data_IF_355116167571
#
_entry.id   IF_355116167571
#
_cell.length_a   1.000
_cell.length_b   1.000
_cell.length_c   1.000
_cell.angle_alpha   90.00
_cell.angle_beta   90.00
_cell.angle_gamma   90.00
#
_symmetry.space_group_name_H-M   'P 1'
#
loop_
_entity.id
_entity.type
_entity.pdbx_description
1 polymer ?
#
# COMPACT_ATOMS: atom_id res chain seq x y z
N UNK A 1 -5.72 13.90 15.96
CA UNK A 1 -5.72 11.93 15.17
C UNK A 1 -6.39 12.36 13.62
N UNK A 2 -5.49 12.14 12.55
CA UNK A 2 -6.04 12.82 11.60
C UNK A 2 -7.06 11.33 11.13
N UNK A 3 -8.04 11.90 11.22
CA UNK A 3 -9.81 11.78 11.32
C UNK A 3 -10.00 11.89 9.74
N UNK A 4 -9.11 11.53 8.82
CA UNK A 4 -8.92 11.88 7.22
C UNK A 4 -9.91 10.61 6.51
N UNK A 5 -10.73 10.97 5.95
CA UNK A 5 -11.24 9.78 5.07
C UNK A 5 -10.38 10.05 3.62
N UNK A 6 -10.20 9.26 3.39
CA UNK A 6 -8.93 9.03 2.49
C UNK A 6 -9.60 8.68 1.18
N UNK A 7 -9.15 9.73 0.07
CA UNK A 7 -9.55 9.90 -1.23
C UNK A 7 -8.77 8.85 -1.93
N UNK A 8 -9.24 8.33 -3.33
CA UNK A 8 -8.49 7.90 -4.40
C UNK A 8 -8.83 7.53 -5.50
N UNK A 9 -8.18 7.35 -6.24
CA UNK A 9 -8.94 7.23 -7.93
C UNK A 9 -8.57 5.95 -8.51
N UNK A 10 -9.37 5.05 -8.81
CA UNK A 10 -9.02 4.13 -9.28
C UNK A 10 -9.92 3.96 -10.62
N UNK A 11 -9.59 3.61 -11.75
CA UNK A 11 -10.01 3.77 -13.47
C UNK A 11 -11.07 4.59 -13.42
N UNK A 12 -10.56 6.05 -13.24
CA UNK A 12 -11.47 7.31 -13.36
C UNK A 12 -12.46 7.64 -12.42
N UNK A 13 -12.54 6.30 -11.45
CA UNK A 13 -13.86 6.89 -10.18
C UNK A 13 -13.30 7.07 -9.15
N UNK A 14 -13.90 8.04 -8.15
CA UNK A 14 -13.42 8.65 -7.16
C UNK A 14 -13.56 7.87 -6.00
N UNK A 15 -13.13 6.99 -4.82
CA UNK A 15 -13.41 6.18 -3.99
C UNK A 15 -13.14 7.22 -2.83
N UNK A 16 -13.40 6.47 -1.73
CA UNK A 16 -13.36 7.13 -0.51
C UNK A 16 -13.48 6.08 0.62
N UNK A 17 -11.97 5.74 1.40
CA UNK A 17 -11.80 5.36 2.70
C UNK A 17 -12.74 5.99 3.82
N UNK A 18 -13.51 5.48 4.53
CA UNK A 18 -13.64 6.26 6.29
C UNK A 18 -12.87 4.81 7.13
N UNK A 19 -11.93 5.68 7.81
CA UNK A 19 -11.02 4.70 8.35
C UNK A 19 -11.75 4.23 9.73
N UNK A 20 -12.43 4.77 9.72
CA UNK A 20 -13.01 4.27 11.18
C UNK A 20 -14.45 3.58 11.07
N UNK A 21 -14.80 3.61 10.41
CA UNK A 21 -15.90 2.43 9.99
C UNK A 21 -15.50 1.32 8.83
N UNK A 22 -14.40 1.41 8.49
CA UNK A 22 -13.39 0.48 7.70
C UNK A 22 -14.34 0.22 6.48
N UNK A 23 -15.07 1.83 5.91
CA UNK A 23 -16.21 1.58 4.95
C UNK A 23 -15.31 2.10 4.11
N UNK A 24 -15.34 1.36 2.59
CA UNK A 24 -14.87 2.34 1.11
C UNK A 24 -16.36 2.30 0.43
N UNK A 25 -16.68 3.83 0.19
CA UNK A 25 -17.54 3.90 -0.51
C UNK A 25 -16.78 4.82 -2.39
N UNK A 26 -18.01 4.24 -3.02
CA UNK A 26 -17.33 4.98 -4.41
C UNK A 26 -18.23 5.76 -4.55
N UNK A 27 -18.15 7.03 -5.42
CA UNK A 27 -18.70 8.11 -5.39
C UNK A 27 -19.11 8.38 -6.63
N UNK A 28 -20.56 7.79 -6.84
CA UNK A 28 -21.24 7.93 -7.90
C UNK A 28 -22.69 8.58 -8.11
N UNK A 29 -23.16 9.37 -8.82
CA UNK A 29 -23.77 10.45 -9.20
C UNK A 29 -24.09 11.68 -7.93
N UNK A 30 -23.39 12.10 -7.59
CA UNK A 30 -22.87 12.78 -6.00
C UNK A 30 -23.60 12.09 -4.84
N UNK A 31 -23.93 10.63 -4.59
CA UNK A 31 -24.05 9.87 -3.65
C UNK A 31 -22.77 8.90 -3.62
N UNK A 32 -22.40 8.48 -2.24
CA UNK A 32 -21.31 7.34 -1.55
C UNK A 32 -22.27 6.17 -1.68
N UNK A 33 -21.55 5.68 -2.59
CA UNK A 33 -22.46 4.01 -2.59
C UNK A 33 -21.32 3.65 -1.92
N UNK A 34 -21.60 2.78 -0.67
CA UNK A 34 -20.73 1.69 0.15
C UNK A 34 -19.98 0.04 -0.84
N UNK A 35 -18.89 0.16 -1.34
CA UNK A 35 -18.45 -0.70 -2.34
C UNK A 35 -17.81 -1.95 -1.09
N UNK A 36 -17.30 -1.72 -0.03
CA UNK A 36 -16.54 -2.81 0.78
C UNK A 36 -16.19 -2.07 1.86
N UNK A 37 -16.60 -3.26 2.93
CA UNK A 37 -16.09 -3.18 4.25
C UNK A 37 -14.66 -4.21 4.44
N UNK A 38 -14.02 -3.45 5.49
CA UNK A 38 -12.57 -4.14 5.30
C UNK A 38 -12.61 -4.97 6.82
N UNK A 39 -13.16 -6.15 7.13
CA UNK A 39 -13.09 -6.58 8.08
C UNK A 39 -11.74 -7.33 9.12
N UNK A 40 -11.07 -6.53 10.44
CA UNK A 40 -9.72 -7.33 10.82
C UNK A 40 -9.74 -8.38 12.32
N UNK A 41 -11.35 -8.48 12.00
CA UNK A 41 -11.88 -9.09 13.33
C UNK A 41 -12.25 -8.47 14.73
N UNK A 42 -11.58 -9.09 16.07
CA UNK A 42 -11.82 -8.50 16.82
C UNK A 42 -10.79 -6.98 16.72
N UNK A 43 -9.83 -6.56 16.06
CA UNK A 43 -9.52 -5.49 15.61
C UNK A 43 -10.03 -4.67 15.05
N UNK A 44 -11.44 -4.78 14.49
CA UNK A 44 -11.92 -3.74 13.48
C UNK A 44 -12.51 -2.87 14.70
N UNK A 45 -12.16 -1.33 14.25
CA UNK A 45 -12.86 -0.61 14.66
C UNK A 45 -14.50 0.03 14.61
N UNK A 46 -15.37 0.14 15.10
CA UNK A 46 -16.74 0.22 15.19
C UNK A 46 -16.90 1.76 15.58
N UNK A 47 -18.44 2.43 15.17
CA UNK A 47 -18.33 4.07 15.68
C UNK A 47 -18.87 3.88 17.10
N UNK A 48 -19.27 2.07 17.50
CA UNK A 48 -20.16 1.86 18.82
C UNK A 48 -18.95 1.90 19.63
N UNK A 49 -17.65 1.75 19.07
CA UNK A 49 -16.39 1.65 20.24
C UNK A 49 -16.10 3.06 20.44
N UNK A 50 -16.31 4.15 19.63
CA UNK A 50 -16.01 5.64 19.33
C UNK A 50 -16.47 6.36 21.38
N UNK A 51 -15.78 6.80 21.94
CA UNK A 51 -16.35 7.53 22.67
C UNK A 51 -16.48 8.81 23.00
N UNK A 52 -17.08 9.58 22.35
CA UNK A 52 -17.88 10.57 22.45
C UNK A 52 -17.21 11.99 23.10
N UNK A 53 -17.51 11.38 24.25
CA UNK A 53 -16.69 11.87 25.79
C UNK A 53 -15.57 12.91 25.61
N UNK A 54 -14.75 11.46 25.32
CA UNK A 54 -12.53 12.04 24.81
C UNK A 54 -13.12 13.06 23.76
N UNK A 55 -13.35 13.16 23.06
CA UNK A 55 -13.48 13.99 21.38
C UNK A 55 -12.85 15.27 21.76
N UNK A 56 -12.51 15.63 23.34
CA UNK A 56 -11.96 17.61 23.25
C UNK A 56 -10.69 17.82 22.92
N UNK A 57 -10.10 17.01 22.96
CA UNK A 57 -8.63 17.76 22.33
C UNK A 57 -7.88 16.44 21.65
N UNK A 58 -7.09 16.31 19.88
CA UNK A 58 -6.31 15.77 19.10
C UNK A 58 -5.15 15.59 20.08
N UNK A 59 -4.76 15.58 21.07
CA UNK A 59 -3.57 14.49 22.10
C UNK A 59 -4.27 13.84 22.68
N UNK A 60 -6.01 13.34 22.82
CA UNK A 60 -6.58 12.50 23.76
C UNK A 60 -7.03 11.42 23.03
N UNK A 61 -7.49 11.34 21.34
CA UNK A 61 -7.73 10.40 21.00
C UNK A 61 -6.56 9.35 20.39
N UNK A 62 -5.19 9.92 21.22
CA UNK A 62 -4.21 9.06 20.69
C UNK A 62 -4.57 8.19 21.93
N UNK A 63 -4.95 7.93 22.84
CA UNK A 63 -4.97 7.37 24.10
C UNK A 63 -5.79 6.07 23.87
N UNK A 64 -7.03 6.09 22.94
CA UNK A 64 -7.89 4.96 22.55
C UNK A 64 -7.28 4.35 21.36
N UNK A 65 -6.07 4.75 21.02
CA UNK A 65 -4.92 4.18 20.26
C UNK A 65 -3.69 3.51 20.75
N UNK A 66 -3.65 4.18 22.68
CA UNK A 66 -2.67 4.21 23.66
C UNK A 66 -2.71 2.51 23.91
N UNK A 67 -3.54 1.85 23.53
CA UNK A 67 -3.22 0.62 23.65
C UNK A 67 -3.38 -0.57 22.29
N UNK A 68 -3.54 0.53 21.26
CA UNK A 68 -3.35 -0.17 19.74
C UNK A 68 -4.13 -1.32 19.60
N UNK A 69 -5.19 -1.98 19.93
CA UNK A 69 -6.00 -2.62 20.17
C UNK A 69 -7.04 -2.80 18.30
N UNK A 70 -7.12 -1.61 17.88
CA UNK A 70 -7.16 -1.79 16.83
C UNK A 70 -6.54 -1.27 15.43
N UNK A 71 -6.95 -1.51 13.91
CA UNK A 71 -6.52 -1.35 13.07
C UNK A 71 -6.35 0.17 13.08
N UNK A 72 -5.39 1.08 12.47
CA UNK A 72 -5.25 2.36 12.00
C UNK A 72 -4.68 3.33 11.52
N UNK A 73 -4.93 4.68 11.00
CA UNK A 73 -3.93 5.04 10.15
C UNK A 73 -3.70 4.70 8.58
N UNK A 74 -4.93 3.91 8.16
CA UNK A 74 -5.02 3.91 6.76
C UNK A 74 -3.96 4.73 5.80
N UNK A 75 -3.07 4.71 4.84
CA UNK A 75 -2.66 4.99 3.48
C UNK A 75 -2.55 4.57 2.54
N UNK A 76 -2.01 4.76 1.44
CA UNK A 76 -1.33 4.21 0.33
C UNK A 76 -1.99 3.64 -0.31
N UNK A 77 -3.13 4.51 -1.01
CA UNK A 77 -4.52 3.48 -2.16
C UNK A 77 -3.75 2.87 -3.45
N UNK A 78 -3.30 1.67 -3.75
CA UNK A 78 -3.03 1.23 -4.91
C UNK A 78 -4.51 0.38 -5.41
N UNK A 79 -5.20 0.75 -5.94
CA UNK A 79 -6.39 -0.08 -6.92
C UNK A 79 -6.43 -0.20 -8.13
N UNK A 80 -6.19 -1.48 -8.55
CA UNK A 80 -6.77 -1.82 -10.25
C UNK A 80 -7.63 -2.76 -9.92
N UNK A 81 -8.38 -3.06 -11.19
CA UNK A 81 -9.10 -4.44 -11.63
C UNK A 81 -9.18 -5.23 -10.66
N UNK A 82 -8.14 -6.16 -10.39
CA UNK A 82 -8.17 -7.15 -9.51
C UNK A 82 -7.12 -7.03 -8.15
N UNK A 83 -6.12 -6.30 -7.84
CA UNK A 83 -5.45 -5.84 -6.49
C UNK A 83 -6.12 -4.73 -6.17
N UNK A 84 -6.09 -4.44 -4.81
CA UNK A 84 -6.21 -3.18 -4.05
C UNK A 84 -5.28 -3.43 -2.74
N UNK A 85 -4.32 -2.55 -2.35
CA UNK A 85 -3.19 -2.22 -1.52
C UNK A 85 -3.52 -1.13 -0.84
N UNK A 86 -3.43 -1.61 0.70
CA UNK A 86 -3.71 -0.55 1.69
C UNK A 86 -2.63 -0.62 2.64
N UNK A 87 -1.81 0.49 3.18
CA UNK A 87 -0.67 0.52 3.89
C UNK A 87 -1.79 0.63 5.24
N UNK A 88 -1.59 0.36 6.75
CA UNK A 88 -2.50 1.12 7.75
C UNK A 88 -1.35 0.49 8.89
N UNK A 89 -1.66 0.66 10.34
CA UNK A 89 -0.91 0.69 11.60
C UNK A 89 -1.49 -0.30 12.29
N UNK A 90 -0.60 -1.24 13.18
CA UNK A 90 -1.58 -2.01 13.46
C UNK A 90 -0.17 -2.28 15.26
N UNK A 91 -0.34 -2.25 16.36
CA UNK A 91 0.16 -3.09 17.65
C UNK A 91 1.44 -2.54 17.31
N UNK A 92 1.99 -1.11 17.00
CA UNK A 92 3.32 -0.58 16.77
C UNK A 92 4.08 -0.61 15.30
N UNK A 93 3.64 -1.40 14.64
CA UNK A 93 4.29 -1.86 13.12
C UNK A 93 3.06 -1.79 11.87
N UNK A 94 3.75 -0.86 11.69
CA UNK A 94 3.06 -0.67 9.52
C UNK A 94 3.11 -2.29 8.63
N UNK A 95 1.64 -2.01 8.64
CA UNK A 95 1.30 -3.23 7.84
C UNK A 95 0.88 -3.25 6.86
N UNK A 96 0.56 -4.48 5.53
CA UNK A 96 0.16 -4.21 4.27
C UNK A 96 -1.19 -4.58 3.75
N UNK A 97 -2.24 -4.55 3.43
CA UNK A 97 -3.32 -5.68 3.06
C UNK A 97 -3.70 -5.57 1.62
N UNK A 98 -2.88 -6.55 1.44
CA UNK A 98 -3.46 -6.96 0.02
C UNK A 98 -4.60 -7.72 -0.25
N UNK A 99 -5.43 -7.32 -1.09
CA UNK A 99 -6.97 -7.87 -1.18
C UNK A 99 -6.98 -8.59 -2.77
N UNK A 100 -6.80 -9.60 -3.29
CA UNK A 100 -7.14 -9.85 -4.43
C UNK A 100 -9.25 -10.11 -4.77
N UNK A 101 -9.56 -9.14 -5.51
CA UNK A 101 -10.84 -8.72 -5.86
C UNK A 101 -11.46 -9.96 -6.52
N UNK A 102 -10.54 -10.98 -7.24
CA UNK A 102 -11.21 -12.28 -7.99
C UNK A 102 -11.47 -13.24 -6.69
N UNK A 103 -10.63 -13.23 -6.04
CA UNK A 103 -11.00 -14.17 -5.34
C UNK A 103 -11.73 -13.72 -3.71
N UNK A 104 -12.36 -12.51 -3.23
CA UNK A 104 -12.56 -11.70 -2.08
C UNK A 104 -11.94 -12.45 -0.71
N UNK A 105 -10.35 -12.32 -1.29
CA UNK A 105 -9.46 -12.69 -0.18
C UNK A 105 -8.58 -11.27 -0.02
N UNK A 106 -7.87 -11.46 1.32
CA UNK A 106 -7.00 -10.26 1.94
C UNK A 106 -5.72 -11.40 2.75
N UNK A 107 -4.73 -10.75 2.42
CA UNK A 107 -3.91 -11.58 3.27
C UNK A 107 -2.78 -9.90 3.52
N UNK A 108 -2.59 -10.17 5.37
CA UNK A 108 -1.68 -9.09 6.37
C UNK A 108 -0.33 -8.94 5.72
N UNK A 109 0.08 -8.56 5.37
CA UNK A 109 2.01 -8.47 4.94
C UNK A 109 2.60 -6.89 5.65
N UNK A 110 3.66 -7.46 6.42
CA UNK A 110 4.35 -6.55 6.97
C UNK A 110 5.20 -5.75 5.89
N UNK A 111 4.63 -4.50 6.04
CA UNK A 111 5.41 -3.59 5.53
C UNK A 111 6.92 -3.42 6.01
N UNK A 112 8.10 -3.38 5.59
CA UNK A 112 9.28 -3.37 5.74
C UNK A 112 10.17 -1.95 5.76
N UNK A 113 8.87 -0.82 6.48
CA UNK A 113 9.31 0.24 6.52
C UNK A 113 10.63 0.70 6.69
N UNK A 114 12.25 0.06 6.01
CA UNK A 114 13.39 0.89 5.67
C UNK A 114 13.94 -0.51 5.24
N UNK A 115 13.48 -1.56 4.31
CA UNK A 115 14.84 -1.93 3.14
C UNK A 115 15.38 -1.32 2.36
N UNK A 116 14.57 -0.03 2.10
CA UNK A 116 15.42 1.00 1.38
C UNK A 116 16.54 1.58 2.32
N UNK A 117 15.79 1.87 3.27
CA UNK A 117 17.22 2.60 4.36
C UNK A 117 18.22 1.63 4.55
N UNK A 118 18.09 0.73 4.27
CA UNK A 118 19.46 -0.01 5.21
C UNK A 118 20.28 -0.95 3.10
N UNK A 119 19.61 -0.72 2.26
CA UNK A 119 20.40 -1.14 0.85
C UNK A 119 21.14 -0.27 0.82
N UNK A 120 20.99 1.62 0.73
CA UNK A 120 21.08 2.07 0.51
C UNK A 120 21.99 3.23 1.92
N UNK A 121 23.11 2.65 2.44
CA UNK A 121 23.27 3.40 3.57
C UNK A 121 23.79 4.83 3.79
N UNK A 122 23.00 5.93 2.97
CA UNK A 122 23.09 7.36 3.42
C UNK A 122 21.45 7.39 3.07
N UNK A 123 20.08 7.17 3.05
CA UNK A 123 19.08 7.36 2.76
C UNK A 123 18.77 9.25 3.43
N UNK A 124 19.95 9.66 3.84
CA UNK A 124 19.61 11.01 4.21
C UNK A 124 20.02 12.23 3.20
N UNK A 125 20.99 11.25 1.63
CA UNK A 125 21.22 12.14 0.63
C UNK A 125 20.18 11.60 -0.51
N UNK A 126 19.09 10.81 -0.28
CA UNK A 126 18.35 10.18 -1.56
C UNK A 126 16.90 10.68 -1.30
N UNK A 127 16.65 11.40 0.05
CA UNK A 127 15.18 11.69 0.39
C UNK A 127 14.51 12.50 -0.35
N UNK A 128 15.34 13.61 -0.62
CA UNK A 128 15.27 14.68 -2.23
C UNK A 128 15.27 13.96 -3.43
N UNK A 129 15.41 12.74 -3.55
CA UNK A 129 15.10 11.72 -4.50
C UNK A 129 13.97 11.30 -4.59
N UNK A 130 13.69 11.04 -3.66
CA UNK A 130 12.58 9.59 -3.19
C UNK A 130 11.20 9.83 -3.91
N UNK A 131 10.69 11.11 -4.32
CA UNK A 131 9.53 11.16 -5.48
C UNK A 131 9.75 11.62 -6.36
N UNK A 132 10.12 12.37 -7.50
CA UNK A 132 10.92 12.65 -8.41
C UNK A 132 11.99 12.84 -9.32
N UNK A 133 12.86 12.61 -8.88
CA UNK A 133 14.26 12.53 -9.45
C UNK A 133 15.26 11.36 -9.80
N UNK A 134 14.31 10.05 -9.68
CA UNK A 134 15.43 8.93 -9.61
C UNK A 134 15.54 8.69 -11.25
N UNK A 135 16.94 8.48 -11.69
CA UNK A 135 17.20 7.96 -12.91
C UNK A 135 16.25 6.52 -13.17
N UNK A 136 15.99 6.19 -14.34
CA UNK A 136 16.09 4.82 -14.93
C UNK A 136 17.07 3.70 -14.43
N UNK A 137 15.89 2.60 -13.99
CA UNK A 137 16.69 1.70 -13.66
C UNK A 137 17.70 0.91 -14.84
N UNK A 138 17.82 1.45 -16.19
CA UNK A 138 18.49 1.00 -17.35
C UNK A 138 20.20 1.47 -17.17
N UNK A 139 20.07 2.83 -15.99
CA UNK A 139 21.26 3.14 -15.93
C UNK A 139 21.81 3.12 -14.87
N UNK A 140 21.32 2.96 -13.83
CA UNK A 140 21.89 2.76 -12.44
C UNK A 140 21.61 0.81 -11.61
N UNK A 141 20.79 -0.21 -12.33
CA UNK A 141 20.37 -1.32 -11.82
C UNK A 141 19.08 -1.62 -11.54
N UNK A 142 18.57 -2.54 -11.59
CA UNK A 142 17.10 -2.68 -10.91
C UNK A 142 17.21 -2.89 -9.55
N UNK A 143 16.32 -2.20 -8.77
CA UNK A 143 15.91 -2.00 -7.54
C UNK A 143 14.71 -2.30 -7.11
N UNK A 144 14.58 -2.67 -5.40
CA UNK A 144 13.98 -3.62 -5.01
C UNK A 144 12.87 -2.17 -4.59
N UNK A 145 11.58 -2.28 -5.21
CA UNK A 145 10.40 -0.98 -4.75
C UNK A 145 9.83 -1.67 -3.29
N UNK A 146 8.48 -1.09 -3.13
CA UNK A 146 8.09 -1.58 -1.88
C UNK A 146 7.84 -2.61 -1.51
N UNK A 147 8.49 -3.62 -0.62
CA UNK A 147 8.79 -4.74 -0.18
C UNK A 147 7.32 -5.34 0.39
N UNK A 148 6.73 -6.20 0.29
CA UNK A 148 5.35 -6.64 0.36
C UNK A 148 5.55 -8.07 1.66
N UNK A 149 6.42 -8.64 1.17
CA UNK A 149 6.21 -10.08 1.95
C UNK A 149 7.88 -10.45 2.22
N UNK A 150 9.18 -10.13 2.35
CA UNK A 150 10.77 -10.37 2.73
C UNK A 150 10.22 -11.26 4.01
N UNK A 151 10.62 -12.32 3.77
CA UNK A 151 10.94 -13.31 4.85
C UNK A 151 9.42 -14.02 4.93
N UNK A 152 9.07 -14.85 3.79
CA UNK A 152 7.70 -15.27 3.71
C UNK A 152 7.87 -16.51 3.95
N UNK A 153 9.36 -17.08 4.20
CA UNK A 153 9.72 -18.13 3.36
C UNK A 153 9.85 -19.23 1.95
N UNK A 154 9.18 -17.73 1.12
CA UNK A 154 9.15 -18.06 -0.23
C UNK A 154 10.43 -17.46 -1.29
N UNK A 155 10.96 -18.27 -1.99
CA UNK A 155 12.06 -18.26 -3.03
C UNK A 155 11.78 -16.77 -3.97
N UNK A 156 11.12 -16.03 -3.31
CA UNK A 156 10.73 -14.60 -4.15
C UNK A 156 10.64 -13.16 -2.80
N UNK A 157 10.60 -12.46 -3.63
CA UNK A 157 10.15 -11.28 -2.67
C UNK A 157 9.30 -10.36 -4.21
N UNK A 158 8.22 -10.65 -3.15
CA UNK A 158 7.02 -9.65 -3.57
C UNK A 158 6.74 -8.05 -3.23
N UNK A 159 6.53 -7.55 -4.73
CA UNK A 159 6.76 -6.22 -4.24
C UNK A 159 5.60 -5.21 -5.06
N UNK A 160 5.65 -4.57 -5.07
CA UNK A 160 4.63 -3.75 -5.61
C UNK A 160 5.38 -2.32 -6.36
N UNK A 161 5.05 -1.77 -7.72
CA UNK A 161 5.47 -0.69 -8.32
C UNK A 161 4.43 0.18 -9.46
N UNK A 162 4.62 1.33 -8.92
CA UNK A 162 3.82 2.27 -9.62
C UNK A 162 3.90 2.12 -11.33
N UNK A 163 3.18 2.01 -12.24
CA UNK A 163 3.24 1.57 -13.54
C UNK A 163 3.70 2.34 -14.33
N UNK A 164 3.16 4.07 -13.71
CA UNK A 164 3.75 5.22 -14.64
C UNK A 164 5.34 5.46 -14.28
N UNK A 165 5.86 4.96 -13.51
CA UNK A 165 7.01 5.23 -12.97
C UNK A 165 8.05 3.70 -13.54
N UNK A 166 7.35 2.96 -13.68
CA UNK A 166 8.36 1.45 -13.93
C UNK A 166 9.67 1.00 -14.03
N UNK A 167 9.85 2.27 -15.08
CA UNK A 167 11.66 2.47 -15.64
C UNK A 167 12.28 2.59 -14.71
N UNK A 168 11.92 3.41 -13.65
CA UNK A 168 12.56 3.80 -12.58
C UNK A 168 13.31 2.33 -11.49
N UNK A 169 12.55 0.92 -11.99
CA UNK A 169 12.78 0.65 -10.89
C UNK A 169 13.24 -0.92 -11.62
N UNK A 170 12.52 -1.23 -12.53
CA UNK A 170 13.26 -2.84 -13.45
C UNK A 170 13.65 -2.21 -14.34
N UNK A 171 15.28 -2.62 -14.59
CA UNK A 171 16.35 -2.42 -15.66
C UNK A 171 15.22 -3.71 -16.46
N UNK A 172 15.17 -3.20 -18.33
CA UNK A 172 14.75 -4.10 -18.83
C UNK A 172 15.68 -4.88 -19.75
N UNK A 173 16.82 -4.72 -19.37
CA UNK A 173 18.24 -5.45 -20.31
C UNK A 173 18.34 -6.41 -19.60
N UNK A 174 17.73 -6.64 -18.06
CA UNK A 174 18.11 -7.86 -17.58
C UNK A 174 17.02 -9.14 -17.16
N UNK A 175 16.12 -8.77 -18.19
CA UNK A 175 14.73 -9.50 -18.51
C UNK A 175 15.10 -10.57 -19.23
N UNK A 176 14.56 -11.75 -19.11
CA UNK A 176 14.64 -12.75 -20.38
C UNK A 176 13.04 -12.26 -21.28
N UNK A 177 13.20 -12.87 -22.07
CA UNK A 177 12.08 -12.39 -23.54
C UNK A 177 10.81 -12.72 -22.74
N UNK A 178 10.28 -13.67 -21.88
CA UNK A 178 9.11 -13.55 -21.22
C UNK A 178 8.82 -12.62 -20.30
N UNK A 179 9.43 -11.84 -19.35
CA UNK A 179 9.81 -11.07 -18.83
C UNK A 179 9.63 -9.66 -19.25
N UNK A 180 10.33 -9.57 -19.97
CA UNK A 180 10.45 -8.27 -20.99
C UNK A 180 8.92 -8.13 -21.62
N UNK A 181 8.61 -9.20 -22.10
CA UNK A 181 6.97 -8.70 -22.60
C UNK A 181 5.91 -8.67 -21.63
N UNK A 182 6.01 -9.41 -20.67
CA UNK A 182 5.36 -8.42 -19.25
C UNK A 182 5.44 -7.25 -18.84
N UNK A 183 6.48 -7.04 -18.70
CA UNK A 183 7.14 -5.28 -18.40
C UNK A 183 6.66 -4.25 -19.56
N UNK A 184 6.75 -4.80 -20.94
CA UNK A 184 6.35 -4.16 -21.96
C UNK A 184 4.70 -3.36 -21.64
N UNK A 185 3.53 -5.00 -21.51
CA UNK A 185 2.74 -4.98 -21.14
C UNK A 185 1.98 -4.34 -20.14
N UNK A 186 2.80 -3.81 -18.83
CA UNK A 186 2.41 -2.94 -17.89
C UNK A 186 1.71 -1.63 -18.17
N UNK A 187 0.63 -1.40 -18.58
CA UNK A 187 -0.30 -0.31 -18.40
C UNK A 187 -0.45 0.53 -17.23
N UNK A 188 -0.25 2.11 -17.42
CA UNK A 188 -0.62 3.38 -16.47
C UNK A 188 -2.14 2.79 -15.23
N UNK A 189 -3.00 1.93 -16.17
CA UNK A 189 -4.24 1.45 -15.23
C UNK A 189 -3.95 0.46 -14.44
N UNK A 190 -2.77 -0.43 -14.34
CA UNK A 190 -1.88 -1.80 -14.00
C UNK A 190 -1.88 -1.17 -12.47
N UNK A 191 -1.84 0.37 -12.25
CA UNK A 191 -1.13 0.81 -10.73
C UNK A 191 -1.99 0.08 -9.43
N UNK A 192 -1.58 -0.41 -8.64
CA UNK A 192 -0.45 -1.34 -9.12
C UNK A 192 0.72 -2.26 -9.38
N UNK A 193 1.65 -2.17 -10.40
CA UNK A 193 1.44 -3.82 -10.98
C UNK A 193 2.53 -4.54 -9.68
N UNK A 194 1.67 -5.44 -9.48
CA UNK A 194 3.27 -6.75 -8.75
C UNK A 194 4.20 -7.32 -9.40
N UNK A 195 5.20 -7.10 -8.71
CA UNK A 195 6.31 -7.93 -9.66
C UNK A 195 6.66 -8.64 -8.30
N UNK A 196 7.17 -10.25 -8.31
CA UNK A 196 8.29 -11.21 -7.85
C UNK A 196 9.74 -11.25 -8.22
N UNK A 197 10.36 -10.98 -7.81
CA UNK A 197 12.00 -10.98 -7.56
C UNK A 197 11.98 -12.28 -6.84
N UNK A 198 12.82 -12.84 -7.85
CA UNK A 198 13.38 -14.08 -7.03
C UNK A 198 15.22 -14.07 -6.84
N UNK A 199 15.38 -14.33 -5.62
CA UNK A 199 16.87 -14.02 -5.39
C UNK A 199 17.33 -15.26 -5.79
N UNK A 200 19.32 -14.62 -6.53
CA UNK A 200 19.58 -15.53 -6.90
C UNK A 200 20.55 -16.61 -5.75
N UNK A 201 20.33 -17.71 -5.94
CA UNK A 201 21.43 -18.60 -5.11
C UNK A 201 22.41 -18.18 -5.04
#
# INVERSE_FOLDING_TARGET
VRTDAHYYVCNDELYIHHGYTNLIYKLDNNQLCPVRELDFGANTFTIDDYDWEFAISDKEVGKDFLDRKYVYAFRDDFENDRYMIKKFCFRDDILLLLYDKRKDEYEILHDLPGCMRYFFGDARRYSDYLSNELPDAGETGTRLPQILNWDSGKEYVLSCINSQTKTRYINPEILDEENLDRYSNINPNDNPALVKIYLKD
#
